data_IF_742718598918
#
_entry.id   IF_742718598918
#
_cell.length_a   1.000
_cell.length_b   1.000
_cell.length_c   1.000
_cell.angle_alpha   90.00
_cell.angle_beta   90.00
_cell.angle_gamma   90.00
#
_symmetry.space_group_name_H-M   'P 1'
#
loop_
_entity.id
_entity.type
_entity.pdbx_description
1 polymer ?
#
# COMPACT_ATOMS: atom_id res chain seq x y z
N UNK A 1 8.69 3.75 6.37
CA UNK A 1 9.95 4.49 6.19
C UNK A 1 10.31 4.53 5.06
N UNK A 2 10.61 3.21 4.07
CA UNK A 2 11.22 2.86 2.58
C UNK A 2 9.95 3.14 1.78
N UNK A 3 8.71 2.79 2.08
CA UNK A 3 7.84 2.58 1.52
C UNK A 3 7.28 3.78 1.05
N UNK A 4 7.02 4.53 1.91
CA UNK A 4 6.58 6.03 1.42
C UNK A 4 7.28 6.78 0.48
N UNK A 5 8.17 6.97 0.31
CA UNK A 5 8.29 7.42 -1.56
C UNK A 5 7.19 7.18 -2.73
N UNK A 6 7.12 5.82 -2.56
CA UNK A 6 6.27 5.07 -3.48
C UNK A 6 5.21 5.66 -3.39
N UNK A 7 4.97 5.62 -2.02
CA UNK A 7 2.67 5.79 -2.19
C UNK A 7 2.77 7.73 -2.26
N UNK A 8 3.91 8.39 -1.72
CA UNK A 8 3.39 9.69 -2.15
C UNK A 8 3.77 9.89 -3.57
N UNK A 9 4.49 9.09 -4.29
CA UNK A 9 4.13 9.49 -5.99
C UNK A 9 3.58 9.18 -6.53
N UNK A 10 2.91 7.75 -5.83
CA UNK A 10 1.63 7.28 -6.64
C UNK A 10 0.02 8.34 -6.38
N UNK A 11 0.46 8.89 -4.88
CA UNK A 11 -1.04 9.51 -4.80
C UNK A 11 -0.68 11.08 -5.69
N UNK A 12 0.53 11.67 -5.85
CA UNK A 12 0.86 12.72 -6.37
C UNK A 12 0.35 12.59 -7.82
N UNK A 13 0.89 11.58 -8.95
CA UNK A 13 0.15 11.03 -10.08
C UNK A 13 -1.57 11.31 -9.95
N UNK A 14 -1.65 10.01 -8.95
CA UNK A 14 -3.21 10.08 -8.54
C UNK A 14 -3.78 11.36 -8.36
N UNK A 15 -3.67 12.56 -7.98
CA UNK A 15 -4.28 13.65 -8.38
C UNK A 15 -3.87 14.29 -9.65
N UNK A 16 -2.62 14.28 -9.99
CA UNK A 16 -2.67 15.13 -11.26
C UNK A 16 -2.97 14.23 -12.73
N UNK A 17 -3.34 13.25 -12.12
CA UNK A 17 -4.50 12.19 -13.44
C UNK A 17 -5.68 12.99 -13.20
N UNK A 18 -6.18 13.69 -12.45
CA UNK A 18 -7.82 14.37 -12.54
C UNK A 18 -7.65 15.52 -13.63
N UNK A 19 -8.89 15.60 -14.40
CA UNK A 19 -9.27 16.18 -15.72
C UNK A 19 -9.42 17.80 -15.03
N UNK A 20 -8.81 18.80 -14.87
CA UNK A 20 -8.93 20.48 -14.93
C UNK A 20 -9.89 20.67 -15.45
N UNK A 21 -10.70 20.17 -16.31
CA UNK A 21 -12.17 20.48 -17.15
C UNK A 21 -13.07 20.06 -15.86
N UNK A 22 -12.63 19.02 -15.07
CA UNK A 22 -13.79 18.77 -14.33
C UNK A 22 -13.76 19.33 -12.93
N UNK A 23 -12.45 19.82 -12.69
CA UNK A 23 -12.48 20.85 -11.67
C UNK A 23 -13.17 22.23 -11.73
N UNK A 24 -13.19 22.69 -13.09
CA UNK A 24 -13.42 23.73 -13.98
C UNK A 24 -14.66 24.04 -14.06
N UNK A 25 -15.27 22.99 -14.21
CA UNK A 25 -17.26 22.75 -14.46
C UNK A 25 -17.48 23.00 -13.40
N UNK A 26 -17.03 21.82 -11.96
CA UNK A 26 -17.78 22.04 -10.37
C UNK A 26 -17.76 23.40 -10.14
N UNK A 27 -16.93 24.55 -10.67
CA UNK A 27 -16.49 25.54 -10.20
C UNK A 27 -17.09 26.89 -10.20
N UNK A 28 -17.55 26.41 -12.10
CA UNK A 28 -18.41 27.27 -12.53
C UNK A 28 -20.02 26.92 -12.42
N UNK A 29 -20.68 25.67 -11.65
CA UNK A 29 -21.51 25.28 -10.89
C UNK A 29 -21.40 25.92 -9.58
N UNK A 30 -21.12 26.72 -9.31
CA UNK A 30 -20.91 27.40 -8.03
C UNK A 30 -20.30 27.02 -6.74
N UNK A 31 -19.54 25.90 -6.66
CA UNK A 31 -18.61 24.77 -5.81
C UNK A 31 -17.71 25.49 -5.14
N UNK A 32 -17.55 25.68 -3.92
CA UNK A 32 -16.67 25.84 -3.20
C UNK A 32 -15.45 25.02 -3.31
N UNK A 33 -14.13 25.95 -3.27
CA UNK A 33 -12.82 24.89 -3.63
C UNK A 33 -12.71 23.35 -2.81
N UNK A 34 -13.18 23.30 -1.50
CA UNK A 34 -13.01 22.60 -0.54
C UNK A 34 -14.84 21.31 -1.13
N UNK A 35 -15.55 21.82 -1.61
CA UNK A 35 -16.47 20.69 -2.03
C UNK A 35 -16.10 20.52 -3.22
N UNK A 36 -15.32 21.27 -3.90
CA UNK A 36 -14.89 20.78 -5.55
C UNK A 36 -13.88 19.73 -5.06
N UNK A 37 -13.18 19.49 -3.91
CA UNK A 37 -12.30 18.57 -3.49
C UNK A 37 -12.39 17.50 -3.38
N UNK A 38 -13.73 17.58 -1.76
CA UNK A 38 -14.22 16.20 -1.47
C UNK A 38 -15.29 15.75 -2.62
N UNK A 39 -16.04 16.28 -2.98
CA UNK A 39 -16.76 15.45 -3.83
C UNK A 39 -16.39 15.28 -5.60
N UNK A 40 -15.87 15.83 -5.59
CA UNK A 40 -15.14 15.77 -7.12
C UNK A 40 -13.47 14.79 -7.29
N UNK A 41 -12.58 15.66 -6.35
CA UNK A 41 -10.99 15.44 -7.14
C UNK A 41 -10.80 14.25 -6.06
N UNK A 42 -11.46 14.47 -4.99
CA UNK A 42 -10.61 12.89 -4.06
C UNK A 42 -11.64 11.81 -4.43
N UNK A 43 -13.16 11.47 -4.69
CA UNK A 43 -13.55 9.93 -5.33
C UNK A 43 -12.26 9.43 -6.40
N UNK A 44 -12.17 10.83 -7.52
CA UNK A 44 -11.76 10.72 -8.88
C UNK A 44 -10.21 9.67 -8.58
N UNK A 45 -9.72 10.57 -7.63
CA UNK A 45 -8.19 10.16 -7.43
C UNK A 45 -8.53 8.85 -6.18
N UNK A 46 -8.95 8.61 -5.77
CA UNK A 46 -9.73 7.28 -4.89
C UNK A 46 -8.98 5.71 -4.89
N UNK A 47 -8.79 5.58 -6.72
CA UNK A 47 -8.54 4.47 -7.06
C UNK A 47 -6.97 4.61 -7.07
N UNK A 48 -6.68 5.54 -7.59
CA UNK A 48 -5.51 5.76 -7.51
C UNK A 48 -4.40 5.49 -5.96
N UNK A 49 -4.99 6.25 -5.42
CA UNK A 49 -4.42 6.31 -3.91
C UNK A 49 -4.66 4.81 -3.17
N UNK A 50 -6.10 4.05 -3.55
CA UNK A 50 -6.09 2.77 -2.95
C UNK A 50 -4.79 1.83 -3.56
N UNK A 51 -4.72 2.13 -4.88
CA UNK A 51 -4.22 1.14 -5.61
C UNK A 51 -2.39 1.16 -5.32
N UNK A 52 -1.97 2.90 -4.95
CA UNK A 52 -0.78 3.20 -4.21
C UNK A 52 -0.50 2.82 -2.87
N UNK A 53 -1.82 2.48 -2.05
CA UNK A 53 -1.93 1.90 -0.54
C UNK A 53 -1.14 0.36 -0.74
N UNK A 54 -1.77 -0.42 -1.62
CA UNK A 54 -1.80 -1.96 -2.05
C UNK A 54 -0.28 -1.88 -2.01
N UNK A 55 0.20 -1.46 -3.06
CA UNK A 55 1.71 -1.42 -3.66
C UNK A 55 3.23 -0.90 -2.55
N UNK A 56 2.44 0.32 -2.03
CA UNK A 56 3.56 0.40 -0.52
C UNK A 56 2.94 -0.29 0.33
N UNK A 57 2.19 -1.08 0.79
CA UNK A 57 2.09 -2.04 1.47
C UNK A 57 2.55 -3.60 1.33
N UNK A 58 2.48 -4.19 0.34
CA UNK A 58 3.13 -5.32 -0.64
C UNK A 58 5.08 -5.07 -0.44
N UNK A 59 5.53 -3.89 -0.53
CA UNK A 59 6.89 -3.81 -0.64
C UNK A 59 7.40 -3.38 0.80
N UNK A 60 6.67 -2.56 1.35
CA UNK A 60 6.69 -2.80 3.06
C UNK A 60 7.01 -4.33 3.61
N UNK A 61 5.78 -5.25 3.08
CA UNK A 61 6.08 -6.78 3.77
C UNK A 61 7.39 -7.23 3.14
N UNK A 62 7.87 -6.69 2.16
CA UNK A 62 8.95 -7.83 1.82
C UNK A 62 10.53 -6.70 2.30
N UNK A 63 9.95 -5.95 2.98
CA UNK A 63 11.07 -4.69 3.83
C UNK A 63 12.17 -5.89 4.64
N UNK A 64 13.51 -6.23 4.23
CA UNK A 64 14.42 -6.21 4.94
C UNK A 64 15.98 -5.66 5.14
N UNK A 65 16.13 -5.28 4.12
CA UNK A 65 17.44 -4.37 4.54
C UNK A 65 17.44 -3.60 5.13
N UNK A 66 16.49 -2.25 4.62
CA UNK A 66 16.56 -1.36 5.84
C UNK A 66 16.53 -1.39 7.56
N UNK A 67 15.06 -2.41 7.51
CA UNK A 67 14.94 -3.14 8.95
C UNK A 67 16.40 -4.19 9.50
N UNK A 68 17.10 -4.59 9.05
CA UNK A 68 18.39 -5.37 9.93
C UNK A 68 19.23 -4.15 9.93
N UNK A 69 19.67 -3.46 8.91
CA UNK A 69 20.05 -2.00 9.41
C UNK A 69 19.95 -1.11 10.39
N UNK A 70 18.88 -0.91 11.07
CA UNK A 70 18.70 0.23 11.41
C UNK A 70 18.13 -0.34 12.41
N UNK A 71 17.06 -1.44 12.55
CA UNK A 71 16.75 -2.27 14.31
C UNK A 71 17.18 -3.61 14.24
N UNK A 72 18.08 -3.42 13.75
CA UNK A 72 18.79 -5.22 13.34
C UNK A 72 17.49 -6.29 13.68
N UNK A 73 18.07 -7.74 14.09
CA UNK A 73 17.45 -8.78 14.36
C UNK A 73 17.39 -9.65 15.24
N UNK A 74 16.90 -8.90 16.37
CA UNK A 74 16.24 -9.38 17.74
C UNK A 74 14.98 -10.31 18.01
N UNK A 75 15.36 -11.55 18.22
CA UNK A 75 13.89 -12.56 18.50
C UNK A 75 13.24 -12.02 19.15
N UNK A 76 11.81 -11.55 18.91
CA UNK A 76 10.62 -11.38 19.74
C UNK A 76 10.63 -9.65 19.83
N UNK A 77 11.81 -9.03 19.46
CA UNK A 77 11.50 -7.54 19.13
C UNK A 77 11.55 -6.67 18.31
N UNK A 78 12.40 -7.13 17.50
CA UNK A 78 13.04 -6.35 15.63
C UNK A 78 12.84 -7.17 15.00
N UNK A 79 12.65 -8.52 14.92
CA UNK A 79 12.39 -9.62 13.76
C UNK A 79 10.92 -9.91 12.92
N UNK A 80 11.43 -8.93 12.10
CA UNK A 80 10.56 -9.19 10.64
C UNK A 80 10.16 -10.83 10.50
N UNK A 81 8.85 -11.39 9.58
CA UNK A 81 8.79 -12.36 9.05
C UNK A 81 10.56 -12.55 8.00
N UNK A 82 10.68 -11.65 6.96
CA UNK A 82 11.98 -11.58 6.05
C UNK A 82 13.09 -12.55 7.28
N UNK A 83 12.99 -11.25 7.76
CA UNK A 83 14.51 -11.17 9.18
C UNK A 83 14.82 -13.04 9.44
N UNK A 84 13.44 -13.23 10.06
CA UNK A 84 13.01 -14.68 10.37
C UNK A 84 13.63 -15.93 9.38
N UNK A 85 12.99 -15.64 8.62
CA UNK A 85 12.99 -16.29 6.97
C UNK A 85 14.85 -16.83 7.25
N UNK A 86 15.53 -15.43 6.83
CA UNK A 86 16.77 -15.66 6.50
C UNK A 86 17.77 -16.22 7.81
N UNK A 87 17.61 -15.84 9.35
CA UNK A 87 17.67 -16.44 10.39
C UNK A 87 18.02 -17.83 10.03
N UNK A 88 16.68 -18.41 9.65
CA UNK A 88 16.09 -19.73 9.46
C UNK A 88 16.85 -20.55 8.40
N UNK A 89 17.17 -19.80 7.22
CA UNK A 89 17.99 -20.34 6.59
C UNK A 89 19.32 -20.92 6.71
N UNK A 90 20.19 -20.02 7.79
CA UNK A 90 21.04 -20.36 8.56
C UNK A 90 21.33 -21.50 9.42
N UNK A 91 20.11 -22.04 9.78
CA UNK A 91 19.93 -22.95 10.36
C UNK A 91 19.54 -24.41 10.35
N UNK A 92 18.11 -24.47 9.57
CA UNK A 92 17.17 -24.92 9.50
C UNK A 92 16.21 -24.56 8.40
N UNK A 93 16.40 -25.16 6.74
CA UNK A 93 15.84 -24.78 5.61
C UNK A 93 14.44 -25.08 5.42
N UNK A 94 13.84 -26.23 6.41
CA UNK A 94 12.62 -26.62 6.81
C UNK A 94 11.79 -25.38 7.17
N UNK A 95 12.13 -25.20 8.15
CA UNK A 95 11.70 -24.00 9.32
C UNK A 95 11.59 -22.87 8.32
N UNK A 96 12.61 -22.75 7.67
CA UNK A 96 12.58 -21.03 6.28
C UNK A 96 11.62 -21.39 5.46
N UNK A 97 11.36 -22.46 4.50
CA UNK A 97 10.42 -22.62 3.78
C UNK A 97 9.26 -23.02 4.32
N UNK A 98 8.94 -23.10 5.85
CA UNK A 98 7.63 -23.35 6.27
C UNK A 98 7.33 -21.72 6.89
N UNK A 99 7.79 -20.84 6.60
CA UNK A 99 8.07 -19.43 7.59
C UNK A 99 7.23 -18.76 5.86
N UNK A 100 8.22 -18.58 4.70
CA UNK A 100 8.16 -17.99 3.47
C UNK A 100 6.47 -18.56 2.70
N UNK A 101 5.85 -20.11 2.91
CA UNK A 101 4.84 -20.28 2.47
C UNK A 101 4.02 -19.77 3.30
N UNK A 102 3.97 -19.59 4.26
CA UNK A 102 3.09 -18.43 5.55
C UNK A 102 2.75 -16.90 4.75
N UNK A 103 4.24 -16.62 4.83
CA UNK A 103 4.39 -14.95 4.73
C UNK A 103 3.68 -14.99 3.22
N UNK A 104 3.99 -15.40 2.24
CA UNK A 104 3.28 -15.52 0.64
C UNK A 104 1.96 -15.96 0.94
N UNK A 105 1.31 -16.59 1.56
CA UNK A 105 0.18 -17.07 1.65
C UNK A 105 -0.80 -15.88 2.57
N UNK A 106 -0.34 -15.19 3.26
CA UNK A 106 -0.53 -14.15 4.06
C UNK A 106 -0.60 -12.79 2.87
N UNK A 107 0.73 -12.52 2.51
CA UNK A 107 0.82 -11.35 1.57
C UNK A 107 -0.26 -11.58 0.28
N UNK A 108 -0.92 -13.01 -0.17
CA UNK A 108 -2.06 -12.95 -1.56
C UNK A 108 -3.25 -12.73 -0.73
N UNK A 109 -3.11 -13.38 0.72
CA UNK A 109 -4.89 -12.83 1.29
C UNK A 109 -5.17 -11.46 1.30
N UNK A 110 -3.93 -10.78 1.79
CA UNK A 110 -4.63 -9.36 2.21
C UNK A 110 -4.58 -8.56 0.90
N UNK A 111 -3.55 -9.19 0.11
CA UNK A 111 -4.54 -8.39 -1.70
C UNK A 111 -5.35 -8.54 -2.11
N UNK A 112 -6.34 -10.01 -2.27
CA UNK A 112 -7.29 -10.50 -2.55
C UNK A 112 -7.86 -9.70 -1.34
N UNK A 113 -7.85 -9.14 -0.38
CA UNK A 113 -8.99 -8.76 0.76
C UNK A 113 -9.33 -7.52 -0.12
N UNK A 114 -8.09 -6.73 -0.04
CA UNK A 114 -8.25 -5.44 -0.09
C UNK A 114 -9.03 -5.31 -1.42
N UNK A 115 -8.48 -5.91 -2.60
CA UNK A 115 -8.95 -6.17 -4.00
C UNK A 115 -10.59 -6.00 -4.15
N UNK A 116 -11.14 -7.28 -3.46
CA UNK A 116 -12.62 -6.77 -3.20
C UNK A 116 -13.34 -6.11 -2.17
N UNK A 117 -13.02 -5.73 -1.50
CA UNK A 117 -13.30 -4.26 -1.05
C UNK A 117 -13.37 -3.16 -1.62
N UNK A 118 -12.24 -2.77 -1.82
CA UNK A 118 -12.29 -1.69 -2.96
C UNK A 118 -13.28 -2.18 -4.28
N UNK A 119 -13.38 -3.23 -5.27
CA UNK A 119 -14.35 -3.36 -6.01
C UNK A 119 -15.80 -3.28 -5.16
N UNK A 120 -15.91 -3.57 -3.94
CA UNK A 120 -17.70 -3.57 -2.87
C UNK A 120 -17.67 -2.06 -3.21
N UNK A 121 -16.86 -1.54 -2.58
CA UNK A 121 -16.85 0.24 -2.57
C UNK A 121 -17.35 0.61 -4.15
N UNK A 122 -16.34 0.58 -5.14
CA UNK A 122 -16.81 1.11 -6.19
C UNK A 122 -18.43 0.84 -7.14
N UNK A 123 -18.44 -0.57 -6.76
CA UNK A 123 -20.21 -0.68 -7.60
C UNK A 123 -21.44 0.05 -6.50
N UNK A 124 -21.11 0.73 -5.66
CA UNK A 124 -21.67 1.79 -4.94
C UNK A 124 -21.98 2.64 -4.76
N UNK A 125 -21.15 3.32 -5.66
CA UNK A 125 -21.08 4.75 -6.03
C UNK A 125 -21.28 4.76 -7.57
#
# INVERSE_FOLDING_TARGET
>A
FVSSPFYIRQARTSFEDVDIAMENAARTLGASRARTFFYVILPIAMNGLLSGAIMAFARSLGEFGATIMFAGNFQGRTQTMPLAIYTAMQGDLDVALCISIILVAFSFAVIVLVKVLTRRVYKRC
#
